data_IF_032332697971
#
_entry.id   IF_032332697971
#
_cell.length_a   1.000
_cell.length_b   1.000
_cell.length_c   1.000
_cell.angle_alpha   90.00
_cell.angle_beta   90.00
_cell.angle_gamma   90.00
#
_symmetry.space_group_name_H-M   'P 1'
#
loop_
_entity.id
_entity.type
_entity.pdbx_description
1 polymer ?
#
# COMPACT_ATOMS: atom_id res chain seq x y z
N UNK A 1 -18.21 4.52 0.88
CA UNK A 1 -17.42 3.78 -0.30
C UNK A 1 -17.64 2.92 -0.76
N UNK A 2 -17.61 3.05 -1.84
CA UNK A 2 -17.95 2.08 -3.14
C UNK A 2 -16.55 1.00 -3.80
N UNK A 3 -16.57 -0.20 -3.35
CA UNK A 3 -15.46 -0.48 -4.26
C UNK A 3 -16.07 -2.61 -4.63
N UNK A 4 -15.27 -2.96 -5.64
CA UNK A 4 -16.06 -3.93 -6.29
C UNK A 4 -14.73 -5.09 -5.42
N UNK A 5 -14.09 -5.29 -4.05
CA UNK A 5 -13.47 -5.51 -3.58
C UNK A 5 -13.77 -7.01 -2.88
N UNK A 6 -15.14 -7.17 -2.29
CA UNK A 6 -15.91 -8.24 -2.70
C UNK A 6 -16.02 -9.40 -3.38
N UNK A 7 -15.89 -8.74 -4.77
CA UNK A 7 -15.95 -9.64 -6.08
C UNK A 7 -14.42 -10.63 -6.06
N UNK A 8 -13.48 -9.62 -5.57
CA UNK A 8 -12.12 -9.91 -5.61
C UNK A 8 -11.44 -11.30 -5.22
N UNK A 9 -11.39 -11.96 -6.19
CA UNK A 9 -10.72 -13.54 -5.46
C UNK A 9 -8.74 -13.48 -4.69
N UNK A 10 -8.53 -12.49 -5.34
CA UNK A 10 -7.08 -11.80 -4.49
C UNK A 10 -6.58 -10.63 -4.48
N UNK A 11 -6.14 -10.25 -3.99
CA UNK A 11 -5.49 -8.98 -3.94
C UNK A 11 -4.00 -8.95 -3.48
N UNK A 12 -2.96 -8.25 -4.08
CA UNK A 12 -1.70 -8.52 -4.23
C UNK A 12 -1.18 -7.46 -2.84
N UNK A 13 0.28 -7.56 -2.64
CA UNK A 13 0.32 -7.19 -1.50
C UNK A 13 0.14 -5.68 -1.27
N UNK A 14 0.01 -4.54 -0.84
CA UNK A 14 -0.08 -3.15 -1.42
C UNK A 14 -0.21 -2.52 -0.34
N UNK A 15 1.16 -1.01 -0.60
CA UNK A 15 1.02 0.11 -0.05
C UNK A 15 -0.18 1.01 -0.20
N UNK A 16 -0.78 1.73 0.71
CA UNK A 16 -1.38 2.89 0.40
C UNK A 16 -0.92 4.17 0.82
N UNK A 17 -0.62 5.20 0.37
CA UNK A 17 -0.17 6.48 0.53
C UNK A 17 -1.28 6.99 0.95
N UNK A 18 -1.94 8.02 2.37
CA UNK A 18 -2.83 8.91 2.41
C UNK A 18 -2.52 10.46 3.48
N UNK A 19 -2.59 11.36 2.92
CA UNK A 19 -2.01 12.75 4.49
C UNK A 19 -3.91 12.63 4.74
N UNK A 20 -3.73 12.69 6.06
CA UNK A 20 -5.27 13.36 6.90
C UNK A 20 -6.08 14.33 6.82
N UNK A 21 -5.36 14.95 6.26
CA UNK A 21 -5.76 16.56 5.97
C UNK A 21 -6.34 16.75 4.43
N UNK A 22 -5.95 15.29 3.90
CA UNK A 22 -6.71 15.63 1.77
C UNK A 22 -8.27 16.03 1.85
N UNK A 23 -8.21 17.16 0.89
CA UNK A 23 -9.36 17.97 1.11
C UNK A 23 -10.38 17.54 -0.10
N UNK A 24 -9.54 16.94 -0.93
CA UNK A 24 -9.94 16.20 -2.96
C UNK A 24 -10.20 15.05 -2.17
N UNK A 25 -9.90 13.89 -1.53
CA UNK A 25 -10.15 12.65 -1.49
C UNK A 25 -10.01 12.47 0.54
N UNK A 26 -11.11 11.91 1.16
CA UNK A 26 -11.31 12.01 2.08
C UNK A 26 -10.77 10.42 3.14
N UNK A 27 -9.34 10.76 3.57
CA UNK A 27 -8.58 9.60 4.03
C UNK A 27 -9.57 8.47 4.80
N UNK A 28 -10.84 8.94 5.48
CA UNK A 28 -11.85 7.69 5.81
C UNK A 28 -11.76 6.70 4.91
N UNK A 29 -12.24 6.77 3.58
CA UNK A 29 -12.28 6.07 2.23
C UNK A 29 -11.10 5.26 2.23
N UNK A 30 -9.54 5.29 2.35
CA UNK A 30 -8.72 4.35 2.74
C UNK A 30 -8.69 4.02 3.37
N UNK A 31 -9.14 4.11 5.10
CA UNK A 31 -9.24 3.18 6.10
C UNK A 31 -10.76 2.16 6.11
N UNK A 32 -11.55 2.64 5.63
CA UNK A 32 -12.69 1.81 5.32
C UNK A 32 -12.00 0.82 4.01
N UNK A 33 -11.63 1.19 3.25
CA UNK A 33 -11.21 0.11 2.29
C UNK A 33 -10.28 -1.23 3.22
N UNK A 34 -9.44 -0.44 3.62
CA UNK A 34 -8.54 -2.16 4.92
C UNK A 34 -9.14 -2.73 5.25
N UNK A 35 -10.33 -1.72 6.08
CA UNK A 35 -11.00 -2.51 7.38
C UNK A 35 -11.80 -3.83 6.37
N UNK A 36 -12.74 -3.39 5.42
CA UNK A 36 -13.57 -4.35 4.24
C UNK A 36 -12.74 -5.22 4.06
N UNK A 37 -11.14 -4.75 3.48
CA UNK A 37 -10.36 -5.88 3.05
C UNK A 37 -10.43 -7.31 4.03
N UNK A 38 -9.83 -6.63 5.10
CA UNK A 38 -9.47 -7.04 6.53
C UNK A 38 -10.72 -8.48 7.23
N UNK A 39 -12.03 -7.96 6.51
CA UNK A 39 -13.34 -8.06 7.48
C UNK A 39 -13.67 -9.52 6.05
N UNK A 40 -12.55 -9.99 4.89
CA UNK A 40 -13.58 -10.95 3.98
C UNK A 40 -11.99 -12.15 4.12
N UNK A 41 -12.84 -13.39 4.65
CA UNK A 41 -12.63 -14.31 4.79
C UNK A 41 -11.38 -14.71 3.80
N UNK A 42 -12.11 -14.74 2.23
CA UNK A 42 -11.14 -15.21 1.17
C UNK A 42 -9.72 -14.12 0.70
N UNK A 43 -9.45 -12.79 1.69
CA UNK A 43 -8.52 -12.39 1.51
C UNK A 43 -8.10 -11.59 2.62
N UNK A 44 -8.40 -12.57 4.04
CA UNK A 44 -7.46 -12.09 4.71
C UNK A 44 -6.17 -12.32 5.22
N UNK A 45 -5.69 -12.97 4.14
CA UNK A 45 -4.29 -13.35 4.30
C UNK A 45 -3.57 -12.29 3.58
N UNK A 46 -4.19 -11.31 2.89
CA UNK A 46 -3.96 -10.26 1.86
C UNK A 46 -2.71 -9.23 2.88
N UNK A 47 -1.95 -8.70 2.33
CA UNK A 47 -0.82 -7.93 3.26
C UNK A 47 -1.19 -6.35 2.76
N UNK A 48 -1.77 -5.81 3.24
CA UNK A 48 -2.13 -4.36 3.12
C UNK A 48 -1.37 -3.24 4.60
N UNK A 49 -0.93 -2.82 3.81
CA UNK A 49 -0.36 -1.33 4.26
C UNK A 49 -0.70 -0.03 4.72
N UNK A 50 -1.36 0.64 4.94
CA UNK A 50 -1.89 1.88 5.30
C UNK A 50 -1.23 3.03 5.78
N UNK A 51 -0.44 3.87 5.34
CA UNK A 51 0.63 5.23 5.74
C UNK A 51 0.18 6.59 5.61
N UNK A 52 -0.74 6.75 6.82
CA UNK A 52 -1.21 7.99 6.99
C UNK A 52 -0.18 8.67 7.70
N UNK A 53 -0.27 10.14 6.47
CA UNK A 53 0.55 10.77 6.52
C UNK A 53 -0.32 12.17 7.67
N UNK A 54 -0.06 12.60 8.78
CA UNK A 54 -0.36 13.90 9.34
C UNK A 54 -0.34 15.10 9.08
N UNK A 55 -1.31 15.97 8.94
CA UNK A 55 -1.31 17.42 8.47
C UNK A 55 -1.08 17.36 6.72
N UNK A 56 -0.78 16.57 6.28
CA UNK A 56 -0.82 16.39 4.86
C UNK A 56 -1.91 16.44 3.80
N UNK A 57 -1.77 17.18 2.80
CA UNK A 57 -2.54 17.61 2.00
C UNK A 57 -2.68 16.43 0.63
N UNK A 58 -3.81 16.59 -0.28
CA UNK A 58 -3.88 15.99 -1.48
C UNK A 58 -2.36 15.98 -2.26
N UNK A 59 -1.88 14.84 -2.74
CA UNK A 59 -0.75 14.69 -3.59
C UNK A 59 0.79 15.74 -3.07
N UNK A 60 0.69 15.45 -1.39
CA UNK A 60 2.01 15.71 -0.39
C UNK A 60 3.51 14.97 -0.95
N UNK A 61 3.07 13.63 -1.42
CA UNK A 61 4.28 12.70 -2.39
C UNK A 61 4.82 13.16 -3.68
N UNK A 62 4.34 14.49 -3.96
CA UNK A 62 4.87 15.07 -5.43
C UNK A 62 6.04 15.02 -5.64
N UNK A 63 7.02 15.55 -4.38
CA UNK A 63 8.49 15.69 -4.88
C UNK A 63 9.08 15.03 -3.55
N UNK A 64 8.30 13.80 -3.09
CA UNK A 64 8.71 13.12 -2.46
C UNK A 64 10.25 11.90 -2.95
N UNK A 65 11.20 11.54 -2.40
CA UNK A 65 12.18 11.18 -2.58
C UNK A 65 12.78 10.07 -1.74
N UNK A 66 12.65 8.85 -2.54
CA UNK A 66 13.29 7.48 -1.95
C UNK A 66 14.11 7.28 -0.95
N UNK A 67 15.03 8.37 -0.88
CA UNK A 67 16.45 8.87 -0.43
C UNK A 67 16.36 9.43 0.79
N UNK A 68 15.68 10.83 0.91
CA UNK A 68 15.60 12.02 1.56
C UNK A 68 14.79 11.19 2.72
N UNK A 69 13.32 10.81 2.26
CA UNK A 69 12.33 10.15 3.28
C UNK A 69 12.25 8.99 3.46
N UNK A 70 12.27 8.64 5.20
CA UNK A 70 12.49 7.70 5.56
C UNK A 70 11.45 6.82 5.67
N UNK A 71 10.06 7.40 5.84
CA UNK A 71 8.83 6.41 5.91
C UNK A 71 7.99 5.95 4.41
N UNK A 72 8.73 7.08 3.09
CA UNK A 72 8.46 6.45 1.71
C UNK A 72 9.52 5.08 1.06
N UNK A 73 10.87 5.35 1.93
CA UNK A 73 12.12 3.94 1.70
C UNK A 73 11.60 2.93 2.05
N UNK A 74 10.87 2.93 3.48
CA UNK A 74 10.69 1.69 4.21
C UNK A 74 9.60 0.98 3.55
N UNK A 75 8.65 1.99 2.90
CA UNK A 75 7.41 1.23 2.67
C UNK A 75 7.87 0.72 0.90
N UNK A 76 8.54 1.22 0.21
CA UNK A 76 9.14 1.19 -1.44
C UNK A 76 10.34 -0.38 -1.14
N UNK A 77 10.76 -0.38 -0.15
CA UNK A 77 11.54 -1.64 -0.24
C UNK A 77 10.20 -2.97 0.41
N UNK A 78 9.24 -2.49 1.29
CA UNK A 78 8.64 -3.51 1.92
C UNK A 78 7.53 -4.11 0.19
N UNK A 79 7.09 -3.66 -0.31
CA UNK A 79 6.32 -3.30 -1.36
C UNK A 79 7.13 -4.07 -2.84
N UNK A 80 8.73 -3.59 -3.24
CA UNK A 80 9.65 -4.08 -4.06
C UNK A 80 9.59 -5.30 -3.64
N UNK A 81 9.97 -5.81 -2.41
CA UNK A 81 10.07 -7.10 -1.50
C UNK A 81 9.37 -7.88 -2.01
N UNK A 82 7.63 -7.76 -1.60
CA UNK A 82 7.01 -8.03 -2.19
C UNK A 82 6.47 -8.80 -3.51
N UNK A 83 6.70 -8.02 -4.37
CA UNK A 83 6.64 -7.83 -5.54
C UNK A 83 7.74 -8.14 -7.00
N UNK A 84 8.56 -8.02 -6.31
CA UNK A 84 10.13 -8.46 -7.08
C UNK A 84 10.78 -9.14 -6.06
N UNK A 85 10.27 -10.34 -5.48
CA UNK A 85 10.75 -11.51 -5.00
C UNK A 85 11.41 -12.87 -6.11
N UNK A 86 11.13 -12.86 -7.22
CA UNK A 86 10.83 -13.32 -8.36
C UNK A 86 12.23 -13.44 -8.94
N UNK A 87 13.61 -13.46 -8.68
CA UNK A 87 14.43 -14.00 -9.53
C UNK A 87 15.97 -14.41 -7.99
N UNK A 88 15.53 -15.40 -7.44
CA UNK A 88 16.67 -16.20 -6.96
C UNK A 88 16.45 -17.69 -6.71
N UNK A 89 15.90 -18.40 -8.07
CA UNK A 89 15.87 -19.41 -8.07
C UNK A 89 16.96 -19.75 -9.31
N UNK A 90 18.53 -20.20 -9.26
CA UNK A 90 19.28 -20.81 -9.84
C UNK A 90 20.01 -19.51 -11.05
N UNK A 91 20.87 -19.02 -10.80
CA UNK A 91 22.71 -18.90 -11.68
C UNK A 91 23.25 -18.77 -11.11
N UNK A 92 23.55 -20.46 -11.09
CA UNK A 92 25.28 -21.12 -10.55
C UNK A 92 26.27 -19.89 -11.99
N UNK A 93 26.73 -19.21 -10.92
CA UNK A 93 27.35 -18.55 -11.61
C UNK A 93 28.92 -19.67 -11.74
N UNK A 94 28.85 -20.48 -13.24
CA UNK A 94 29.81 -21.13 -13.25
C UNK A 94 31.42 -20.20 -14.06
#
# INVERSE_FOLDING_TARGET
MHTVVEEAECLPPTTIFHGDADTAVVVGDSRAFVDKVKSLEKLKETEIRLVIREGMEHGFDEFAKRDEQRWLREQLEWVEGKWLATSSLNITRD
#
